data_IF_755381156314
#
_entry.id   IF_755381156314
#
_cell.length_a   1.000
_cell.length_b   1.000
_cell.length_c   1.000
_cell.angle_alpha   90.00
_cell.angle_beta   90.00
_cell.angle_gamma   90.00
#
_symmetry.space_group_name_H-M   'P 1'
#
loop_
_entity.id
_entity.type
_entity.pdbx_description
1 polymer ?
#
# COMPACT_ATOMS: atom_id res chain seq x y z
N UNK A 1 -17.75 22.69 -9.06
CA UNK A 1 -17.23 22.94 -7.84
C UNK A 1 -17.20 22.29 -6.97
N UNK A 2 -15.89 22.23 -6.40
CA UNK A 2 -15.61 20.80 -5.79
C UNK A 2 -16.24 21.36 -4.34
N UNK A 3 -17.11 20.39 -3.16
CA UNK A 3 -17.82 20.38 -2.34
C UNK A 3 -16.37 21.03 -0.89
N UNK A 4 -16.84 21.52 0.11
CA UNK A 4 -16.26 21.77 1.28
C UNK A 4 -15.83 20.21 2.15
N UNK A 5 -16.81 19.34 1.56
CA UNK A 5 -16.79 17.82 2.10
C UNK A 5 -15.60 16.99 1.14
N UNK A 6 -15.97 17.32 0.09
CA UNK A 6 -14.89 16.69 -1.07
C UNK A 6 -13.08 17.21 -0.60
N UNK A 7 -12.97 17.97 0.48
CA UNK A 7 -11.54 18.66 0.84
C UNK A 7 -11.20 18.19 2.17
N UNK A 8 -11.79 17.01 1.79
CA UNK A 8 -11.84 16.77 4.28
C UNK A 8 -11.56 14.88 3.63
N UNK A 9 -10.12 13.77 3.85
CA UNK A 9 -9.70 13.15 3.81
C UNK A 9 -11.15 12.02 4.03
N UNK A 10 -11.28 11.48 3.98
CA UNK A 10 -12.75 10.09 4.21
C UNK A 10 -11.87 8.98 4.79
N UNK A 11 -12.49 8.44 5.75
CA UNK A 11 -12.40 7.10 6.21
C UNK A 11 -12.59 5.95 5.48
N UNK A 12 -11.75 5.26 5.14
CA UNK A 12 -11.83 4.17 4.40
C UNK A 12 -12.60 3.17 5.14
N UNK A 13 -12.69 1.83 4.12
CA UNK A 13 -13.22 0.56 3.89
C UNK A 13 -12.66 0.01 5.49
N UNK A 14 -11.49 0.45 5.55
CA UNK A 14 -10.51 -0.33 6.75
C UNK A 14 -10.68 0.36 7.74
N UNK A 15 -11.64 1.67 8.01
CA UNK A 15 -11.25 2.34 9.29
C UNK A 15 -10.24 3.53 9.43
N UNK A 16 -9.49 4.06 8.49
CA UNK A 16 -8.64 4.31 8.05
C UNK A 16 -8.53 5.71 7.89
N UNK A 17 -7.95 7.19 8.06
CA UNK A 17 -7.60 7.85 7.09
C UNK A 17 -6.58 7.98 6.33
N UNK A 18 -6.65 7.70 5.07
CA UNK A 18 -5.61 7.81 4.33
C UNK A 18 -4.95 8.86 4.00
N UNK A 19 -3.27 9.06 3.99
CA UNK A 19 -2.82 9.88 3.47
C UNK A 19 -2.73 10.33 1.65
N UNK A 20 -3.55 9.90 0.81
CA UNK A 20 -3.80 9.90 -0.37
C UNK A 20 -5.20 8.78 -0.78
N UNK A 21 -5.70 9.16 -1.51
CA UNK A 21 -7.10 8.90 -1.66
C UNK A 21 -6.47 7.42 -2.84
N UNK A 22 -7.56 6.18 -3.02
CA UNK A 22 -7.33 5.13 -4.18
C UNK A 22 -7.24 6.06 -5.37
N UNK A 23 -6.13 5.44 -6.14
CA UNK A 23 -6.60 5.73 -7.61
C UNK A 23 -7.25 5.07 -8.03
N UNK A 24 -8.41 5.37 -9.28
CA UNK A 24 -9.65 4.97 -9.90
C UNK A 24 -8.82 4.60 -11.34
N UNK A 25 -7.28 4.71 -11.64
CA UNK A 25 -6.70 4.35 -12.78
C UNK A 25 -6.05 3.50 -12.67
N UNK A 26 -5.69 2.11 -13.82
CA UNK A 26 -5.26 1.49 -13.38
C UNK A 26 -6.08 -0.28 -12.85
N UNK A 27 -5.23 -1.47 -12.93
CA UNK A 27 -5.51 -2.41 -12.72
C UNK A 27 -4.12 -3.18 -11.59
N UNK A 28 -4.89 -3.92 -10.88
CA UNK A 28 -3.50 -5.16 -10.01
C UNK A 28 -2.15 -4.88 -10.59
N UNK A 29 -2.30 -5.12 -12.11
CA UNK A 29 -0.65 -5.37 -12.77
C UNK A 29 -0.26 -4.33 -12.76
N UNK A 30 -0.44 -2.97 -12.89
CA UNK A 30 -0.05 -1.52 -13.18
C UNK A 30 -0.03 -1.13 -12.15
N UNK A 31 -0.78 -1.26 -10.95
CA UNK A 31 -0.62 -0.58 -9.62
C UNK A 31 0.96 -1.49 -8.92
N UNK A 32 0.51 -3.00 -9.16
CA UNK A 32 1.93 -3.67 -8.35
C UNK A 32 3.12 -2.99 -9.09
N UNK A 33 3.14 -3.09 -10.22
CA UNK A 33 4.79 -2.34 -11.07
C UNK A 33 5.18 -0.85 -10.60
N UNK A 34 4.34 -0.27 -9.88
CA UNK A 34 4.34 1.08 -9.70
C UNK A 34 4.79 1.25 -8.20
N UNK A 35 4.83 0.59 -8.12
CA UNK A 35 5.21 0.18 -6.10
C UNK A 35 6.75 0.44 -6.06
N UNK A 36 7.31 -0.52 -7.13
CA UNK A 36 8.88 -0.45 -7.31
C UNK A 36 9.37 0.03 -8.58
N UNK A 37 8.96 1.02 -8.78
CA UNK A 37 9.32 1.79 -10.11
C UNK A 37 9.97 3.52 -9.62
N UNK A 38 11.03 3.15 -9.44
CA UNK A 38 11.62 4.56 -8.93
C UNK A 38 11.13 6.10 -9.73
N UNK A 39 10.80 5.99 -10.69
CA UNK A 39 10.66 7.03 -11.63
C UNK A 39 8.84 7.48 -11.23
N UNK A 40 7.90 6.70 -10.50
CA UNK A 40 6.71 6.87 -10.53
C UNK A 40 6.72 7.87 -8.92
N UNK A 41 6.08 8.77 -9.12
CA UNK A 41 5.96 9.85 -8.20
C UNK A 41 5.74 9.25 -6.68
N UNK A 42 5.82 9.64 -5.69
CA UNK A 42 5.63 8.52 -3.94
C UNK A 42 4.21 8.36 -3.98
N UNK A 43 3.22 10.07 -4.29
CA UNK A 43 2.11 10.20 -4.09
C UNK A 43 1.23 8.95 -4.50
N UNK A 44 1.83 8.80 -6.44
CA UNK A 44 1.00 8.03 -7.46
C UNK A 44 1.26 6.50 -7.21
N UNK A 45 2.09 5.96 -5.98
CA UNK A 45 2.49 5.02 -5.44
C UNK A 45 2.13 4.86 -4.11
N UNK A 46 1.57 5.87 -3.26
CA UNK A 46 0.59 5.78 -2.14
C UNK A 46 -0.90 5.36 -2.24
N UNK A 47 -1.06 6.28 -3.63
CA UNK A 47 -2.56 5.97 -4.48
C UNK A 47 -2.48 4.60 -4.77
N UNK A 48 -1.83 4.05 -5.44
CA UNK A 48 -1.83 2.72 -5.81
C UNK A 48 -1.81 1.09 -5.33
N UNK A 49 -1.28 1.74 -4.50
CA UNK A 49 -1.11 1.34 -2.57
C UNK A 49 -2.56 1.09 -2.39
N UNK A 50 -3.42 1.85 -1.77
CA UNK A 50 -4.66 2.18 -1.49
C UNK A 50 -5.51 1.90 -2.42
N UNK A 51 -5.52 1.35 -3.68
CA UNK A 51 -6.23 0.60 -4.66
C UNK A 51 -6.08 -0.65 -4.47
N UNK A 52 -4.98 -1.24 -4.62
CA UNK A 52 -4.62 -2.39 -4.23
C UNK A 52 -5.24 -2.96 -3.03
N UNK A 53 -4.62 -2.02 -1.91
CA UNK A 53 -5.53 -2.64 -0.46
C UNK A 53 -7.16 -2.86 -0.73
N UNK A 54 -7.70 -1.42 -1.07
CA UNK A 54 -9.39 -1.75 -1.45
C UNK A 54 -10.21 -2.76 -2.18
N UNK A 55 -9.10 -3.23 -3.84
CA UNK A 55 -9.87 -4.52 -4.29
C UNK A 55 -9.36 -5.54 -3.22
N UNK A 56 -8.90 -5.76 -2.46
CA UNK A 56 -9.06 -6.90 -1.18
C UNK A 56 -8.33 -8.60 -1.44
N UNK A 57 -8.08 -9.07 -3.14
CA UNK A 57 -8.17 -10.17 -3.05
C UNK A 57 -6.60 -10.68 -3.01
N UNK A 58 -6.61 -12.08 -3.04
CA UNK A 58 -5.39 -12.46 -2.46
C UNK A 58 -4.45 -11.96 -4.01
N UNK A 59 -4.39 -11.80 -5.18
CA UNK A 59 -3.78 -11.46 -6.67
C UNK A 59 -3.10 -10.16 -5.52
N UNK A 60 -4.29 -8.81 -5.86
CA UNK A 60 -3.73 -7.70 -4.83
C UNK A 60 -3.03 -7.68 -3.55
N UNK A 61 -2.72 -8.47 -2.83
CA UNK A 61 -2.35 -8.65 -1.65
C UNK A 61 -1.02 -9.45 -1.78
N UNK A 62 -0.41 -10.37 -2.78
CA UNK A 62 0.46 -10.43 -3.61
C UNK A 62 1.28 -9.55 -3.81
N UNK A 63 -0.01 -8.69 -4.69
CA UNK A 63 1.16 -7.63 -5.39
C UNK A 63 1.51 -6.30 -4.49
N UNK A 64 0.86 -6.24 -3.20
CA UNK A 64 1.38 -5.46 -2.62
C UNK A 64 2.95 -6.08 -1.59
N UNK A 65 2.75 -7.28 -1.54
CA UNK A 65 3.62 -7.86 -0.91
C UNK A 65 4.82 -8.00 -1.78
N UNK A 66 4.50 -7.79 -3.01
CA UNK A 66 6.01 -7.33 -3.99
C UNK A 66 6.75 -6.36 -4.00
N UNK A 67 5.58 -5.42 -3.65
CA UNK A 67 6.05 -3.70 -3.01
C UNK A 67 7.24 -3.48 -2.28
N UNK A 68 7.34 -4.59 -1.67
CA UNK A 68 8.32 -4.71 -0.40
C UNK A 68 9.65 -4.38 -0.76
N UNK A 69 10.01 -4.94 -2.28
CA UNK A 69 11.46 -4.59 -3.18
C UNK A 69 11.74 -2.97 -3.19
N UNK A 70 10.66 -2.45 -3.10
CA UNK A 70 10.65 -0.69 -3.41
C UNK A 70 11.71 0.06 -2.52
N UNK A 71 12.93 0.81 -2.84
CA UNK A 71 13.91 0.90 -1.70
C UNK A 71 13.57 2.22 -0.83
N UNK A 72 11.96 3.19 -1.10
CA UNK A 72 11.53 3.72 -0.03
C UNK A 72 11.25 2.89 1.20
N UNK A 73 11.80 3.07 2.01
CA UNK A 73 11.11 2.97 3.50
C UNK A 73 10.36 3.17 4.04
N UNK A 74 9.36 4.46 3.89
CA UNK A 74 8.07 5.02 4.17
C UNK A 74 7.21 3.94 3.34
N UNK A 75 7.79 3.57 1.71
CA UNK A 75 6.41 2.77 0.97
C UNK A 75 6.15 1.66 1.64
N UNK A 76 7.51 0.75 2.13
CA UNK A 76 7.68 -0.50 2.55
C UNK A 76 6.56 -0.40 4.24
N UNK A 77 6.74 0.45 4.83
CA UNK A 77 6.42 0.83 6.02
C UNK A 77 4.86 0.68 5.71
N UNK A 78 4.10 1.70 4.95
CA UNK A 78 3.03 2.02 4.57
C UNK A 78 2.28 0.64 3.74
N UNK A 79 3.15 -0.26 2.96
CA UNK A 79 2.96 -1.61 2.67
C UNK A 79 2.80 -2.93 3.73
N UNK A 80 3.30 -2.55 4.59
CA UNK A 80 3.15 -3.55 6.11
C UNK A 80 2.10 -3.45 6.91
N UNK A 81 1.58 -1.89 6.94
CA UNK A 81 0.48 -1.82 7.41
C UNK A 81 -0.82 -2.05 6.99
N UNK A 82 -0.49 -1.49 5.12
CA UNK A 82 -2.13 -2.07 4.68
C UNK A 82 -2.34 -3.66 4.56
N UNK A 83 -1.09 -3.99 4.82
CA UNK A 83 -1.16 -5.60 4.66
C UNK A 83 -1.66 -6.08 5.82
N UNK A 84 -1.50 -5.37 7.08
CA UNK A 84 -1.98 -5.72 8.65
C UNK A 84 -3.84 -4.94 8.15
N UNK A 85 -3.75 -4.49 7.41
CA UNK A 85 -5.05 -4.18 7.50
C UNK A 85 -6.02 -4.86 7.16
N UNK A 86 -5.53 -5.62 6.11
CA UNK A 86 -6.05 -6.67 5.15
C UNK A 86 -6.36 -7.97 6.13
N UNK A 87 -5.56 -8.49 6.84
CA UNK A 87 -5.39 -9.66 7.41
C UNK A 87 -5.43 -11.01 6.54
N UNK A 88 -5.38 -10.79 5.64
CA UNK A 88 -5.19 -11.75 4.32
C UNK A 88 -4.35 -12.96 4.67
N UNK A 89 -4.54 -14.12 4.86
CA UNK A 89 -3.34 -14.96 5.45
C UNK A 89 -2.26 -15.11 4.26
N UNK A 90 -2.55 -14.73 2.73
CA UNK A 90 -1.42 -15.06 1.98
C UNK A 90 -0.05 -14.06 2.00
N UNK A 91 -0.12 -12.98 2.61
CA UNK A 91 1.09 -11.64 3.47
C UNK A 91 1.52 -12.48 4.62
N UNK A 92 1.30 -13.30 4.96
CA UNK A 92 1.66 -14.16 6.43
C UNK A 92 3.63 -13.89 6.55
N UNK A 93 3.85 -15.06 5.10
CA UNK A 93 4.88 -15.76 5.31
C UNK A 93 6.14 -14.27 4.85
N UNK A 94 5.35 -13.38 4.01
CA UNK A 94 6.05 -12.01 3.66
C UNK A 94 6.22 -10.84 4.51
N UNK A 95 5.25 -10.63 5.90
CA UNK A 95 5.08 -10.03 6.94
C UNK A 95 5.93 -10.62 8.15
N UNK A 96 5.93 -11.74 8.38
CA UNK A 96 7.07 -12.13 8.87
C UNK A 96 8.48 -12.10 8.70
N UNK A 97 8.59 -12.25 7.35
CA UNK A 97 9.70 -12.22 6.76
C UNK A 97 10.34 -10.97 7.04
N UNK A 98 9.46 -9.48 7.26
CA UNK A 98 9.81 -8.28 6.43
C UNK A 98 10.07 -8.00 8.69
N UNK A 99 9.19 -8.17 9.51
CA UNK A 99 9.18 -7.77 10.69
C UNK A 99 10.60 -8.77 11.57
N UNK A 100 11.21 -9.89 10.74
CA UNK A 100 12.00 -10.54 11.43
C UNK A 100 13.30 -10.46 11.10
N UNK A 101 13.48 -9.35 10.22
CA UNK A 101 14.69 -8.49 9.46
C UNK A 101 15.28 -7.44 10.15
N UNK A 102 16.55 -7.98 11.03
CA UNK A 102 17.14 -6.94 11.52
C UNK A 102 17.27 -5.90 10.84
N UNK A 103 18.05 -6.30 9.72
CA UNK A 103 18.47 -4.93 8.92
C UNK A 103 18.11 -3.66 8.14
N UNK A 104 16.36 -4.10 8.27
CA UNK A 104 15.65 -3.34 7.74
C UNK A 104 15.31 -2.41 8.74
N UNK A 105 14.63 -1.32 7.76
CA UNK A 105 14.42 0.43 8.61
C UNK A 105 13.50 0.57 9.96
N UNK A 106 13.69 0.82 10.46
CA UNK A 106 13.18 0.78 12.37
C UNK A 106 11.55 1.08 11.92
N UNK A 107 11.28 1.64 10.93
CA UNK A 107 9.77 2.27 10.55
C UNK A 107 9.07 1.20 9.81
N UNK A 108 9.80 0.30 9.35
CA UNK A 108 9.15 -0.89 8.46
C UNK A 108 8.75 -1.93 9.44
N UNK A 109 9.64 -1.98 10.52
CA UNK A 109 9.23 -2.88 11.63
C UNK A 109 8.77 -2.31 12.94
#
# INVERSE_FOLDING_TARGET
MISMSDRIPQISQYGSVDPAPPSQLGNIEIWKNSLVDDNTPMFQRMRNLFSLRNEGSDESCLALCYGFKSSSALLRHELAYVLGQMQNPVALPHLIERLSDTDEHVMVR
#
